data_IF_182797797986
#
_entry.id   IF_182797797986
#
_cell.length_a   1.000
_cell.length_b   1.000
_cell.length_c   1.000
_cell.angle_alpha   90.00
_cell.angle_beta   90.00
_cell.angle_gamma   90.00
#
_symmetry.space_group_name_H-M   'P 1'
#
loop_
_entity.id
_entity.type
_entity.pdbx_description
1 polymer ?
#
# COMPACT_ATOMS: atom_id res chain seq x y z
N UNK A 1 15.77 -13.10 -37.64
CA UNK A 1 15.82 -12.00 -36.46
C UNK A 1 15.17 -13.17 -35.46
N UNK A 2 15.68 -12.78 -34.61
CA UNK A 2 15.19 -13.50 -33.27
C UNK A 2 14.14 -13.17 -32.95
N UNK A 3 12.56 -14.07 -32.85
CA UNK A 3 11.81 -13.83 -32.33
C UNK A 3 11.45 -14.11 -30.66
N UNK A 4 12.02 -13.32 -30.09
CA UNK A 4 11.29 -13.03 -28.91
C UNK A 4 11.07 -11.61 -28.42
N UNK A 5 9.34 -12.03 -27.49
CA UNK A 5 9.26 -11.06 -27.36
C UNK A 5 9.60 -10.46 -25.33
N UNK A 6 9.69 -9.15 -25.42
CA UNK A 6 9.98 -8.55 -24.02
C UNK A 6 8.78 -8.11 -23.36
N UNK A 7 8.83 -9.08 -22.11
CA UNK A 7 7.53 -8.69 -21.01
C UNK A 7 8.42 -8.33 -20.04
N UNK A 8 7.41 -7.83 -19.01
CA UNK A 8 7.66 -8.01 -17.45
C UNK A 8 6.94 -8.92 -16.89
N UNK A 9 7.87 -9.88 -15.90
CA UNK A 9 7.36 -10.65 -15.06
C UNK A 9 7.06 -9.60 -13.84
N UNK A 10 5.80 -9.77 -12.71
CA UNK A 10 5.50 -9.41 -11.68
C UNK A 10 5.66 -10.12 -10.79
N UNK A 11 5.97 -9.70 -9.51
CA UNK A 11 6.06 -10.76 -8.27
C UNK A 11 5.86 -9.91 -6.92
N UNK A 12 5.40 -9.97 -6.22
CA UNK A 12 4.73 -9.39 -5.25
C UNK A 12 5.66 -10.23 -3.73
N UNK A 13 6.28 -9.64 -3.26
CA UNK A 13 6.86 -9.95 -1.67
C UNK A 13 7.02 -9.22 -1.22
N UNK A 14 6.40 -9.52 0.50
CA UNK A 14 6.61 -8.83 1.79
C UNK A 14 5.74 -7.06 1.15
N UNK A 15 4.86 -7.32 0.90
CA UNK A 15 4.00 -6.30 0.07
C UNK A 15 4.57 -4.76 -0.73
N UNK A 16 5.67 -5.28 -1.59
CA UNK A 16 6.14 -4.34 -2.42
C UNK A 16 6.20 -5.25 -3.55
N UNK A 17 5.95 -4.72 -4.70
CA UNK A 17 5.89 -5.07 -6.18
C UNK A 17 7.25 -5.24 -7.14
N UNK A 18 7.76 -6.37 -7.06
CA UNK A 18 8.68 -6.16 -7.82
C UNK A 18 8.32 -7.08 -9.32
N UNK A 19 9.67 -6.18 -10.09
CA UNK A 19 9.59 -6.47 -11.90
C UNK A 19 10.65 -7.04 -12.16
N UNK A 20 10.91 -8.08 -13.47
CA UNK A 20 11.87 -8.02 -13.78
C UNK A 20 11.88 -7.91 -15.53
N UNK A 21 12.82 -8.14 -16.65
CA UNK A 21 12.44 -8.30 -17.46
C UNK A 21 12.40 -9.48 -17.69
N UNK A 22 11.78 -10.13 -18.61
CA UNK A 22 11.33 -11.47 -18.89
C UNK A 22 11.37 -11.69 -20.36
N UNK A 23 12.24 -12.64 -21.26
CA UNK A 23 12.31 -13.31 -22.49
C UNK A 23 11.37 -14.09 -22.77
N UNK A 24 10.44 -14.05 -23.59
CA UNK A 24 9.71 -15.13 -24.11
C UNK A 24 9.62 -15.47 -25.27
N UNK A 25 9.86 -16.81 -25.69
CA UNK A 25 10.62 -17.41 -26.71
C UNK A 25 9.07 -18.10 -27.14
N UNK A 26 8.92 -17.29 -28.66
CA UNK A 26 7.79 -18.20 -29.31
C UNK A 26 8.42 -19.17 -30.13
N UNK A 27 9.08 -19.28 -30.20
CA UNK A 27 10.03 -20.77 -30.92
C UNK A 27 10.38 -21.86 -29.46
N UNK A 28 9.94 -23.13 -28.89
CA UNK A 28 9.85 -24.23 -27.78
C UNK A 28 11.74 -24.72 -28.04
N UNK A 29 12.03 -24.74 -29.83
CA UNK A 29 13.10 -25.41 -29.94
C UNK A 29 14.36 -24.53 -29.09
N UNK A 30 14.44 -22.95 -29.08
CA UNK A 30 15.17 -22.00 -29.09
C UNK A 30 15.52 -21.94 -27.53
N UNK A 31 14.05 -22.47 -26.53
CA UNK A 31 13.95 -22.62 -25.22
C UNK A 31 14.64 -23.90 -24.57
N UNK A 32 14.33 -25.05 -25.72
CA UNK A 32 15.36 -26.83 -25.28
C UNK A 32 16.54 -26.14 -25.08
N UNK A 33 17.61 -25.01 -25.85
CA UNK A 33 18.97 -25.23 -25.80
C UNK A 33 18.98 -24.50 -24.47
N UNK A 34 18.02 -23.35 -24.01
CA UNK A 34 18.40 -22.72 -22.91
C UNK A 34 18.58 -24.15 -21.42
N UNK A 35 17.13 -24.83 -21.83
CA UNK A 35 17.04 -25.96 -20.40
C UNK A 35 18.05 -26.92 -20.75
N UNK A 36 18.98 -27.26 -21.49
CA UNK A 36 19.97 -28.22 -21.27
C UNK A 36 20.70 -28.56 -20.21
N UNK A 37 21.57 -29.38 -19.38
CA UNK A 37 21.95 -28.92 -17.72
C UNK A 37 23.27 -27.72 -18.05
N UNK A 38 23.77 -28.45 -18.91
CA UNK A 38 25.36 -27.69 -18.75
C UNK A 38 25.08 -26.12 -19.41
N UNK A 39 24.19 -25.61 -20.32
CA UNK A 39 23.61 -24.43 -20.83
C UNK A 39 23.00 -23.69 -19.16
N UNK A 40 22.08 -24.06 -18.84
CA UNK A 40 21.94 -23.64 -17.75
C UNK A 40 22.97 -23.37 -16.38
N UNK A 41 24.13 -23.97 -16.17
CA UNK A 41 25.47 -23.65 -15.52
C UNK A 41 25.81 -22.24 -16.05
N UNK A 42 25.96 -22.84 -17.70
CA UNK A 42 26.66 -21.33 -17.71
C UNK A 42 25.26 -20.17 -17.95
N UNK A 43 24.37 -20.19 -17.70
CA UNK A 43 23.33 -18.84 -17.80
C UNK A 43 23.55 -18.09 -16.19
N UNK A 44 23.45 -19.26 -14.94
CA UNK A 44 24.12 -19.26 -13.96
C UNK A 44 24.75 -18.31 -13.54
N UNK A 45 26.39 -18.79 -14.30
CA UNK A 45 27.38 -18.17 -14.17
C UNK A 45 27.12 -16.55 -14.77
N UNK A 46 26.68 -16.58 -16.00
CA UNK A 46 26.61 -15.49 -16.39
C UNK A 46 25.65 -14.47 -16.43
N UNK A 47 24.71 -14.85 -15.48
CA UNK A 47 23.60 -14.11 -14.63
C UNK A 47 24.42 -13.02 -13.68
N UNK A 48 25.11 -13.79 -12.89
CA UNK A 48 26.19 -13.20 -11.63
C UNK A 48 27.68 -12.47 -12.25
N UNK A 49 27.87 -12.40 -13.04
CA UNK A 49 28.96 -11.51 -13.93
C UNK A 49 29.62 -12.18 -15.11
N UNK A 50 29.74 -10.92 -15.94
CA UNK A 50 30.31 -11.13 -17.48
C UNK A 50 31.93 -12.43 -17.64
N UNK A 51 31.56 -13.06 -18.26
CA UNK A 51 33.03 -14.11 -18.55
C UNK A 51 33.11 -14.40 -19.72
N UNK A 52 34.60 -14.71 -20.22
CA UNK A 52 34.77 -14.98 -21.59
C UNK A 52 34.63 -17.03 -21.94
N UNK A 53 34.91 -17.41 -22.60
CA UNK A 53 34.21 -18.92 -22.43
C UNK A 53 34.96 -20.11 -21.95
N UNK A 54 36.38 -19.29 -21.95
CA UNK A 54 37.89 -20.03 -21.18
C UNK A 54 37.40 -19.77 -20.00
N UNK A 55 37.26 -19.05 -19.33
CA UNK A 55 37.24 -18.86 -17.78
C UNK A 55 35.91 -19.05 -17.71
N UNK A 56 34.76 -19.51 -17.54
CA UNK A 56 33.87 -20.19 -18.06
C UNK A 56 34.22 -22.14 -18.00
N UNK A 57 35.12 -22.19 -18.87
CA UNK A 57 35.41 -23.91 -18.68
C UNK A 57 36.29 -24.33 -17.71
N UNK A 58 37.44 -23.25 -17.67
CA UNK A 58 38.70 -23.35 -16.12
C UNK A 58 37.21 -23.27 -14.69
N UNK A 59 36.51 -22.78 -14.60
CA UNK A 59 35.41 -22.77 -13.31
C UNK A 59 34.39 -23.80 -13.13
N UNK A 60 33.74 -24.47 -14.61
CA UNK A 60 33.43 -25.52 -14.81
C UNK A 60 34.14 -26.96 -14.49
N UNK A 61 35.61 -27.01 -15.03
CA UNK A 61 36.49 -28.00 -15.21
C UNK A 61 36.10 -28.62 -16.21
N UNK A 62 35.60 -28.09 -17.31
CA UNK A 62 35.09 -28.65 -18.50
C UNK A 62 36.31 -28.46 -19.58
N UNK A 63 35.92 -29.14 -20.83
CA UNK A 63 36.70 -28.72 -22.06
C UNK A 63 36.31 -27.58 -22.85
N UNK A 64 37.25 -26.72 -23.13
CA UNK A 64 36.72 -25.57 -24.07
C UNK A 64 35.67 -25.38 -24.56
N UNK A 65 35.86 -26.73 -25.90
CA UNK A 65 35.20 -26.67 -26.98
C UNK A 65 34.11 -26.69 -26.66
N UNK A 66 33.81 -27.82 -25.80
CA UNK A 66 32.32 -28.18 -25.23
C UNK A 66 31.60 -26.81 -24.94
N UNK A 67 32.58 -25.76 -23.99
CA UNK A 67 31.64 -24.81 -23.44
C UNK A 67 31.62 -24.06 -24.42
N UNK A 68 31.99 -24.00 -25.48
CA UNK A 68 31.83 -23.25 -26.67
C UNK A 68 30.91 -23.24 -27.41
N UNK A 69 30.80 -24.60 -27.80
CA UNK A 69 29.35 -25.22 -28.39
C UNK A 69 28.12 -24.52 -27.64
N UNK A 70 27.65 -24.77 -26.60
CA UNK A 70 27.12 -24.62 -25.85
C UNK A 70 26.95 -22.53 -25.86
N UNK A 71 27.70 -21.66 -25.42
CA UNK A 71 27.70 -20.64 -25.88
C UNK A 71 27.17 -20.35 -27.01
N UNK A 72 27.65 -20.62 -28.38
CA UNK A 72 27.17 -20.34 -29.44
C UNK A 72 25.56 -20.83 -29.75
N UNK A 73 25.37 -22.01 -28.84
CA UNK A 73 23.76 -22.13 -28.72
C UNK A 73 23.01 -21.33 -28.26
N UNK A 74 23.57 -20.40 -26.99
CA UNK A 74 23.06 -19.81 -26.41
C UNK A 74 22.53 -18.15 -26.65
N UNK A 75 23.99 -17.83 -27.42
CA UNK A 75 24.13 -16.68 -28.24
C UNK A 75 22.95 -17.06 -29.57
N UNK A 76 23.05 -17.99 -30.16
CA UNK A 76 22.15 -18.00 -31.36
C UNK A 76 20.50 -17.73 -30.28
N UNK A 77 20.08 -18.62 -29.56
CA UNK A 77 19.02 -18.59 -29.01
C UNK A 77 18.74 -17.21 -28.36
N UNK A 78 19.81 -15.97 -28.50
CA UNK A 78 19.50 -14.77 -27.53
C UNK A 78 20.06 -14.95 -26.23
N UNK A 79 19.33 -16.11 -25.33
CA UNK A 79 19.73 -16.22 -24.03
C UNK A 79 21.31 -15.20 -23.88
N UNK A 80 22.02 -14.98 -24.57
CA UNK A 80 23.12 -14.60 -23.80
C UNK A 80 23.79 -13.46 -24.68
N UNK A 81 24.48 -11.99 -24.18
CA UNK A 81 24.51 -11.40 -25.47
C UNK A 81 26.33 -10.99 -25.01
N UNK A 82 27.01 -10.60 -26.04
CA UNK A 82 28.28 -9.81 -25.88
C UNK A 82 28.18 -8.48 -25.08
N UNK A 83 28.89 -8.27 -24.04
CA UNK A 83 28.97 -7.34 -23.40
C UNK A 83 30.29 -6.71 -23.74
N UNK A 84 31.50 -7.07 -23.91
CA UNK A 84 32.63 -6.77 -24.03
C UNK A 84 33.75 -7.51 -25.00
N UNK A 85 34.42 -7.11 -25.57
CA UNK A 85 35.74 -7.36 -26.35
C UNK A 85 36.91 -7.15 -25.76
N UNK A 86 37.75 -8.08 -25.94
CA UNK A 86 39.02 -7.62 -25.37
C UNK A 86 40.56 -8.65 -26.86
N UNK A 87 41.45 -7.85 -27.33
CA UNK A 87 42.25 -8.37 -27.72
C UNK A 87 43.55 -8.86 -26.84
N UNK A 88 43.27 -10.28 -26.59
CA UNK A 88 43.99 -11.33 -26.27
C UNK A 88 45.12 -11.69 -26.72
N UNK A 89 46.42 -12.10 -27.05
CA UNK A 89 47.63 -12.64 -27.44
C UNK A 89 47.31 -12.59 -28.90
N UNK A 90 46.48 -12.03 -29.40
CA UNK A 90 46.83 -11.89 -30.93
C UNK A 90 45.14 -12.43 -30.93
N UNK A 91 43.90 -12.71 -30.57
CA UNK A 91 42.56 -12.95 -30.84
C UNK A 91 41.52 -12.36 -29.89
N UNK A 92 40.58 -12.17 -30.75
CA UNK A 92 39.70 -11.35 -29.99
C UNK A 92 38.59 -12.30 -28.91
N UNK A 93 38.74 -12.01 -27.71
CA UNK A 93 38.37 -12.40 -26.59
C UNK A 93 36.79 -11.52 -26.43
N UNK A 94 35.18 -12.54 -26.45
CA UNK A 94 34.57 -11.90 -26.08
C UNK A 94 33.77 -12.43 -24.66
N UNK A 95 33.35 -11.55 -24.27
CA UNK A 95 32.54 -11.22 -22.86
C UNK A 95 31.40 -11.42 -23.05
N UNK A 96 30.58 -12.89 -22.24
CA UNK A 96 29.03 -12.88 -22.33
C UNK A 96 28.47 -12.49 -21.25
N UNK A 97 27.49 -12.14 -21.06
CA UNK A 97 26.46 -11.78 -19.70
C UNK A 97 25.26 -12.48 -20.60
N UNK A 98 24.20 -12.91 -19.28
CA UNK A 98 22.77 -13.43 -19.77
C UNK A 98 21.64 -12.26 -20.00
N UNK A 99 21.41 -11.96 -21.18
CA UNK A 99 20.64 -11.38 -22.01
C UNK A 99 19.41 -10.40 -20.84
N UNK A 100 18.85 -11.15 -19.89
CA UNK A 100 17.62 -11.33 -19.53
C UNK A 100 17.78 -12.25 -18.36
N UNK A 101 16.83 -11.19 -17.12
CA UNK A 101 17.10 -12.17 -15.83
C UNK A 101 15.70 -13.24 -15.88
N UNK A 102 15.36 -13.56 -16.85
CA UNK A 102 13.97 -14.53 -16.68
C UNK A 102 13.79 -14.48 -18.32
N UNK A 103 13.22 -15.71 -18.69
CA UNK A 103 13.19 -16.56 -19.79
C UNK A 103 11.80 -17.79 -19.46
N UNK A 104 11.43 -17.94 -20.83
CA UNK A 104 9.89 -18.72 -20.54
C UNK A 104 9.25 -18.64 -21.61
N UNK A 105 8.39 -19.52 -21.85
CA UNK A 105 7.17 -19.64 -23.07
C UNK A 105 6.18 -18.86 -22.57
N UNK A 106 5.19 -18.68 -23.73
CA UNK A 106 4.14 -18.39 -23.20
C UNK A 106 2.74 -18.84 -23.99
N UNK A 107 1.79 -19.52 -23.13
CA UNK A 107 0.52 -20.20 -23.67
C UNK A 107 -0.55 -19.44 -24.35
N UNK A 108 -1.30 -19.56 -25.61
CA UNK A 108 -2.24 -18.88 -26.05
C UNK A 108 -3.84 -18.49 -25.28
N UNK A 109 -3.30 -18.30 -23.92
CA UNK A 109 -4.16 -18.11 -22.69
C UNK A 109 -4.23 -16.86 -22.51
N UNK A 110 -5.63 -15.77 -22.57
CA UNK A 110 -5.95 -14.67 -22.54
C UNK A 110 -5.41 -14.25 -20.86
N UNK A 111 -5.21 -12.80 -20.58
CA UNK A 111 -4.66 -11.99 -20.04
C UNK A 111 -6.27 -11.81 -18.67
N UNK A 112 -5.88 -12.31 -17.84
CA UNK A 112 -6.31 -11.43 -16.56
C UNK A 112 -6.45 -10.12 -16.66
N UNK A 113 -7.63 -9.33 -16.53
CA UNK A 113 -7.56 -8.01 -16.03
C UNK A 113 -6.87 -8.17 -14.11
N UNK A 114 -5.88 -7.33 -14.09
CA UNK A 114 -5.37 -6.95 -12.69
C UNK A 114 -6.17 -6.00 -12.20
N UNK A 115 -7.44 -5.71 -11.69
CA UNK A 115 -7.72 -4.68 -11.28
C UNK A 115 -7.46 -3.85 -10.01
N UNK A 116 -6.78 -2.84 -9.67
CA UNK A 116 -6.05 -2.11 -9.15
C UNK A 116 -4.91 -2.75 -8.75
N UNK A 117 -3.64 -2.02 -8.58
CA UNK A 117 -2.58 -2.03 -8.21
C UNK A 117 -2.45 -2.66 -6.78
N UNK A 118 -1.89 -3.50 -6.69
CA UNK A 118 -2.04 -4.76 -6.53
C UNK A 118 -2.86 -5.08 -5.64
N UNK A 119 -4.27 -5.16 -4.93
CA UNK A 119 -5.17 -5.60 -3.91
C UNK A 119 -4.18 -6.75 -3.09
N UNK A 120 -3.34 -7.60 -4.13
CA UNK A 120 -2.15 -8.88 -3.36
C UNK A 120 -1.19 -8.09 -2.50
N UNK A 121 -1.01 -7.01 -2.66
CA UNK A 121 0.27 -6.49 -2.17
C UNK A 121 -0.30 -5.85 -0.30
N UNK A 122 -1.58 -5.49 -0.22
CA UNK A 122 -1.98 -5.46 0.94
C UNK A 122 -1.55 -6.37 1.99
N UNK A 123 -1.28 -6.16 3.06
CA UNK A 123 -0.87 -7.00 4.20
C UNK A 123 -2.29 -7.64 4.71
N UNK A 124 -2.57 -8.28 4.71
CA UNK A 124 -3.90 -9.39 5.75
C UNK A 124 -4.58 -8.75 6.24
N UNK A 125 -3.73 -8.14 7.51
CA UNK A 125 -4.54 -7.44 8.37
C UNK A 125 -4.94 -5.51 8.29
N UNK A 126 -4.31 -4.97 7.31
CA UNK A 126 -4.99 -4.12 6.73
C UNK A 126 -6.35 -4.38 5.92
N UNK A 127 -5.79 -4.90 4.84
CA UNK A 127 -7.23 -5.53 4.46
C UNK A 127 -8.33 -5.73 5.17
N UNK A 128 -8.20 -7.14 5.84
CA UNK A 128 -9.38 -7.31 7.25
C UNK A 128 -9.75 -5.86 8.07
N UNK A 129 -8.68 -4.78 8.02
CA UNK A 129 -9.79 -3.63 9.08
C UNK A 129 -10.35 -2.60 7.99
N UNK A 130 -9.62 -2.56 6.39
CA UNK A 130 -10.84 -1.82 5.34
C UNK A 130 -11.74 -2.48 4.89
N UNK A 131 -12.29 -3.82 5.19
CA UNK A 131 -13.30 -4.04 4.92
C UNK A 131 -14.33 -3.80 5.74
N UNK A 132 -15.69 -3.56 5.22
CA UNK A 132 -16.27 -3.76 3.86
C UNK A 132 -15.78 -2.53 2.83
N UNK A 133 -14.92 -1.69 3.15
CA UNK A 133 -14.80 -0.18 2.19
C UNK A 133 -14.20 -0.32 1.62
N UNK A 134 -13.00 -1.72 1.45
CA UNK A 134 -12.57 -1.86 0.08
C UNK A 134 -12.31 -3.17 0.35
N UNK A 135 -13.27 -3.55 -1.13
CA UNK A 135 -13.56 -5.27 -1.49
C UNK A 135 -13.26 -5.30 -3.17
N UNK A 136 -12.07 -6.49 -3.17
CA UNK A 136 -11.71 -6.71 -4.73
C UNK A 136 -11.00 -5.38 -5.62
N UNK A 137 -10.63 -4.37 -4.84
CA UNK A 137 -10.13 -2.79 -5.49
C UNK A 137 -11.19 -2.13 -5.65
N UNK A 138 -12.00 -2.57 -5.29
CA UNK A 138 -13.40 -1.48 -5.12
C UNK A 138 -13.53 -0.42 -4.01
N UNK A 139 -13.74 0.81 -4.12
CA UNK A 139 -14.43 1.63 -2.41
C UNK A 139 -15.19 1.47 -2.42
N UNK A 140 -16.32 0.97 -1.97
CA UNK A 140 -17.56 0.97 -1.36
C UNK A 140 -18.02 2.11 0.09
N UNK A 141 -18.35 3.36 0.33
CA UNK A 141 -18.20 3.84 0.99
C UNK A 141 -17.94 5.24 1.16
N UNK A 142 -17.88 6.22 2.26
CA UNK A 142 -17.85 7.86 1.85
C UNK A 142 -16.89 8.17 2.51
N UNK A 143 -16.15 9.30 2.38
CA UNK A 143 -15.11 9.86 3.22
C UNK A 143 -15.34 11.04 3.79
N UNK A 144 -15.81 11.47 4.83
CA UNK A 144 -16.90 12.81 5.57
C UNK A 144 -15.91 13.56 6.54
N UNK A 145 -15.70 14.76 5.49
CA UNK A 145 -14.80 16.00 6.49
C UNK A 145 -15.65 16.98 6.98
N UNK A 146 -15.73 17.20 8.01
CA UNK A 146 -16.43 18.61 8.53
C UNK A 146 -16.63 20.00 7.54
N UNK A 147 -17.62 20.70 7.22
CA UNK A 147 -17.62 21.83 6.40
C UNK A 147 -16.53 22.93 6.68
N UNK A 148 -15.94 23.13 6.01
CA UNK A 148 -15.28 24.76 5.96
C UNK A 148 -16.02 25.87 6.63
N UNK A 149 -17.42 26.09 6.23
CA UNK A 149 -18.08 26.95 6.78
C UNK A 149 -18.68 26.61 8.06
N UNK A 150 -19.37 27.59 8.76
CA UNK A 150 -19.66 27.84 10.53
C UNK A 150 -20.97 26.96 9.77
N UNK A 151 -21.06 25.57 10.64
CA UNK A 151 -22.11 24.76 10.60
C UNK A 151 -22.33 24.27 11.81
N UNK A 152 -23.68 23.51 11.76
CA UNK A 152 -23.76 22.98 13.59
C UNK A 152 -24.54 23.28 14.81
N UNK A 153 -24.42 23.10 15.76
CA UNK A 153 -24.87 23.91 17.19
C UNK A 153 -24.24 24.96 17.46
N UNK A 154 -22.68 24.21 16.84
CA UNK A 154 -21.54 25.27 18.23
C UNK A 154 -20.67 25.93 16.68
N UNK A 155 -21.55 26.65 14.96
CA UNK A 155 -20.98 27.15 14.16
C UNK A 155 -19.61 27.01 14.38
N UNK A 156 -18.95 25.72 14.62
CA UNK A 156 -17.23 25.57 14.16
C UNK A 156 -16.91 25.22 12.64
N UNK A 157 -15.58 25.66 12.29
CA UNK A 157 -15.06 26.09 11.02
C UNK A 157 -14.12 24.53 10.57
N UNK A 158 -14.10 23.67 9.99
CA UNK A 158 -13.84 22.84 10.11
C UNK A 158 -12.06 23.23 9.68
N UNK A 159 -11.09 23.22 9.90
CA UNK A 159 -10.01 22.72 9.30
C UNK A 159 -8.73 21.49 8.53
N UNK A 160 -9.54 20.47 9.36
CA UNK A 160 -9.08 18.77 8.85
C UNK A 160 -9.01 18.12 7.79
N UNK A 161 -9.90 18.88 7.19
CA UNK A 161 -9.78 18.25 5.36
C UNK A 161 -9.37 17.82 4.85
N UNK A 162 -7.89 18.83 4.81
CA UNK A 162 -6.73 18.54 4.11
C UNK A 162 -6.16 16.99 4.37
N UNK A 163 -6.25 16.53 5.75
CA UNK A 163 -5.45 15.32 6.31
C UNK A 163 -6.53 14.25 5.43
N UNK A 164 -7.40 14.37 5.26
CA UNK A 164 -8.29 13.40 4.58
C UNK A 164 -7.99 13.52 2.84
N UNK A 165 -7.28 14.62 2.41
CA UNK A 165 -6.58 14.21 1.16
C UNK A 165 -5.37 13.37 1.20
N UNK A 166 -4.56 13.33 2.10
CA UNK A 166 -3.57 12.48 2.63
C UNK A 166 -3.79 10.98 2.55
N UNK A 167 -5.22 10.49 3.39
CA UNK A 167 -5.83 9.27 3.60
C UNK A 167 -5.97 8.94 2.35
N UNK A 168 -6.68 9.55 1.33
CA UNK A 168 -7.06 9.78 -0.08
C UNK A 168 -6.04 8.95 -1.15
N UNK A 169 -5.00 9.52 -0.92
CA UNK A 169 -3.59 9.49 -1.71
C UNK A 169 -3.01 7.86 -0.49
N UNK A 170 -3.13 7.59 -0.16
CA UNK A 170 -3.27 5.99 0.51
C UNK A 170 -4.38 5.62 0.10
N UNK A 171 -5.45 5.56 0.32
CA UNK A 171 -6.64 4.41 -0.15
C UNK A 171 -6.52 4.99 -1.25
N UNK A 172 -6.00 5.41 -2.67
CA UNK A 172 -6.11 5.46 -3.89
C UNK A 172 -5.02 4.92 -4.39
N UNK A 173 -3.94 4.16 -3.86
CA UNK A 173 -2.99 3.07 -3.93
C UNK A 173 -3.67 1.54 -4.01
N UNK A 174 -4.88 1.32 -3.61
CA UNK A 174 -5.56 -0.03 -3.38
C UNK A 174 -6.80 -0.14 -4.03
N UNK A 175 -7.06 0.95 -4.40
CA UNK A 175 -8.88 0.69 -5.26
C UNK A 175 -8.73 1.79 -6.85
N UNK A 176 -9.21 1.05 -7.76
CA UNK A 176 -9.38 1.81 -9.19
C UNK A 176 -10.31 3.16 -8.59
N UNK A 177 -10.12 4.40 -9.10
CA UNK A 177 -11.24 5.56 -9.12
C UNK A 177 -12.76 5.68 -9.47
N UNK A 178 -13.42 5.80 -8.10
CA UNK A 178 -15.04 5.51 -8.09
C UNK A 178 -15.54 6.38 -9.19
N UNK A 179 -16.48 5.65 -10.14
CA UNK A 179 -17.23 6.50 -10.82
C UNK A 179 -18.03 7.75 -9.89
N UNK A 180 -18.55 7.97 -8.85
CA UNK A 180 -19.13 8.26 -7.79
C UNK A 180 -17.71 8.85 -7.12
N UNK A 181 -18.54 10.29 -6.53
CA UNK A 181 -17.79 11.07 -6.00
C UNK A 181 -17.63 10.99 -4.25
N UNK A 182 -16.38 10.14 -3.98
CA UNK A 182 -16.83 9.56 -2.52
C UNK A 182 -16.87 10.16 -1.39
N UNK A 183 -16.32 11.71 -1.86
CA UNK A 183 -15.39 12.61 -0.19
C UNK A 183 -16.95 13.30 -0.25
N UNK A 184 -17.44 13.55 0.92
CA UNK A 184 -18.72 14.37 0.99
C UNK A 184 -18.36 15.08 2.47
N UNK A 185 -18.69 16.51 2.38
CA UNK A 185 -19.14 17.01 3.70
C UNK A 185 -20.58 16.94 4.42
N UNK A 186 -19.85 16.72 5.90
CA UNK A 186 -20.64 16.32 6.77
C UNK A 186 -22.05 17.03 6.78
N UNK A 187 -22.53 18.33 6.48
CA UNK A 187 -23.27 18.60 6.08
C UNK A 187 -24.26 18.15 4.76
N UNK A 188 -23.50 17.77 3.93
CA UNK A 188 -24.06 17.22 2.92
C UNK A 188 -24.28 15.86 3.11
N UNK A 189 -24.55 15.18 3.47
CA UNK A 189 -23.98 13.72 3.94
C UNK A 189 -25.46 13.65 4.98
N UNK A 190 -25.63 14.91 5.62
CA UNK A 190 -27.25 15.02 6.33
C UNK A 190 -28.18 15.57 5.90
N UNK A 191 -28.11 15.99 4.80
CA UNK A 191 -28.87 16.87 4.02
C UNK A 191 -29.46 15.23 3.25
N UNK A 192 -28.53 14.45 2.77
CA UNK A 192 -28.93 13.56 1.65
C UNK A 192 -29.08 12.17 2.39
N UNK A 193 -29.39 12.31 3.67
CA UNK A 193 -29.59 11.15 4.55
C UNK A 193 -28.54 10.06 4.00
N UNK A 194 -27.38 10.34 3.89
CA UNK A 194 -26.62 8.69 3.46
C UNK A 194 -25.83 8.65 4.90
N UNK A 195 -26.49 9.07 6.29
CA UNK A 195 -25.77 8.30 7.32
C UNK A 195 -25.84 6.85 7.25
N UNK A 196 -26.29 5.75 6.59
CA UNK A 196 -26.84 4.62 6.54
C UNK A 196 -25.44 4.10 5.48
N UNK A 197 -24.99 4.62 5.18
CA UNK A 197 -23.14 3.80 4.24
C UNK A 197 -22.02 3.33 5.40
N UNK A 198 -21.18 2.83 4.41
CA UNK A 198 -20.20 2.70 4.66
C UNK A 198 -19.36 4.44 5.02
N UNK A 199 -18.65 4.74 6.37
CA UNK A 199 -18.34 5.94 6.58
C UNK A 199 -16.91 6.46 7.47
N UNK A 200 -15.95 6.91 6.41
CA UNK A 200 -14.61 7.19 6.89
C UNK A 200 -15.11 8.50 7.67
N UNK A 201 -15.04 8.59 9.05
CA UNK A 201 -15.44 10.08 9.61
C UNK A 201 -13.51 11.02 9.92
N UNK A 202 -13.33 11.82 9.44
CA UNK A 202 -12.20 12.31 9.54
C UNK A 202 -12.63 14.00 10.15
N UNK A 203 -12.18 13.98 11.06
CA UNK A 203 -12.37 15.47 12.54
C UNK A 203 -12.96 14.52 13.86
N UNK A 204 -13.21 15.63 14.26
CA UNK A 204 -13.72 15.63 15.94
C UNK A 204 -14.85 16.00 15.84
N UNK A 205 -15.70 15.99 17.00
CA UNK A 205 -17.07 16.16 17.19
C UNK A 205 -17.39 17.88 17.45
N UNK A 206 -16.78 18.24 16.91
CA UNK A 206 -16.81 20.11 17.24
C UNK A 206 -16.95 20.42 16.21
N UNK A 207 -15.86 19.26 14.94
CA UNK A 207 -16.13 20.03 13.73
C UNK A 207 -16.51 19.05 12.48
N UNK A 208 -17.17 17.86 13.01
CA UNK A 208 -17.70 17.38 12.16
C UNK A 208 -18.71 16.67 12.64
N UNK A 209 -20.35 16.59 12.23
CA UNK A 209 -21.50 16.77 12.56
C UNK A 209 -21.52 15.10 13.18
N UNK A 210 -21.54 14.05 12.28
CA UNK A 210 -21.62 12.67 12.31
C UNK A 210 -20.76 12.45 13.02
N UNK A 211 -19.18 13.00 13.30
CA UNK A 211 -18.50 12.31 14.20
C UNK A 211 -19.30 12.59 15.78
N UNK A 212 -19.77 13.67 15.78
CA UNK A 212 -20.72 14.35 17.12
C UNK A 212 -21.68 13.20 17.26
N UNK A 213 -22.35 13.30 16.08
CA UNK A 213 -23.78 12.17 16.37
C UNK A 213 -23.07 10.53 16.98
N UNK A 214 -22.02 10.36 16.19
CA UNK A 214 -21.98 8.65 16.67
C UNK A 214 -21.36 8.51 17.54
N UNK A 215 -20.56 9.84 18.44
CA UNK A 215 -19.70 9.66 19.62
C UNK A 215 -20.18 8.94 20.46
N UNK A 216 -21.58 8.80 21.07
CA UNK A 216 -22.11 8.16 22.31
C UNK A 216 -21.74 6.71 21.41
N UNK A 217 -21.88 6.31 20.71
CA UNK A 217 -21.57 4.61 20.37
C UNK A 217 -20.19 4.07 20.36
N UNK A 218 -19.13 4.92 20.37
CA UNK A 218 -17.56 5.07 20.38
C UNK A 218 -17.08 3.76 21.91
N UNK A 219 -16.22 3.33 22.04
CA UNK A 219 -15.92 2.44 22.82
C UNK A 219 -14.91 3.41 23.82
N UNK A 220 -14.38 4.57 23.22
CA UNK A 220 -13.59 5.75 23.44
C UNK A 220 -14.22 6.69 23.07
N UNK A 221 -14.75 7.74 23.84
CA UNK A 221 -15.65 8.90 23.61
C UNK A 221 -15.06 10.22 23.85
N UNK A 222 -15.60 11.37 22.96
CA UNK A 222 -15.27 12.68 23.24
C UNK A 222 -15.69 13.05 24.88
N UNK A 223 -15.63 13.58 25.66
CA UNK A 223 -15.88 14.21 26.80
C UNK A 223 -16.62 15.65 26.22
N UNK A 224 -17.82 15.77 25.71
CA UNK A 224 -18.32 17.00 25.60
C UNK A 224 -19.06 17.87 26.92
N UNK A 225 -18.03 18.31 27.11
CA UNK A 225 -19.07 19.62 28.61
C UNK A 225 -19.50 21.13 27.48
N UNK A 226 -20.80 20.96 27.96
CA UNK A 226 -21.27 22.51 27.80
C UNK A 226 -20.47 23.57 28.17
N UNK A 227 -20.30 24.41 27.06
CA UNK A 227 -20.07 25.88 27.81
C UNK A 227 -20.57 26.84 27.87
N UNK A 228 -20.73 28.49 27.90
CA UNK A 228 -21.25 29.50 27.87
C UNK A 228 -20.63 30.31 26.39
N UNK A 229 -19.90 29.27 25.92
CA UNK A 229 -19.35 29.37 23.97
C UNK A 229 -19.76 28.58 23.59
N UNK A 230 -20.36 27.73 23.78
CA UNK A 230 -20.53 26.44 22.93
C UNK A 230 -20.48 25.11 23.48
N UNK A 231 -18.93 24.70 23.61
CA UNK A 231 -18.87 23.25 24.43
C UNK A 231 -16.98 23.20 24.33
N UNK A 232 -16.19 22.74 25.44
CA UNK A 232 -15.08 22.11 25.87
C UNK A 232 -15.37 20.76 25.49
N UNK A 233 -13.91 20.14 24.97
CA UNK A 233 -13.71 18.91 24.37
C UNK A 233 -12.71 18.03 25.84
N UNK A 234 -13.62 17.88 27.04
CA UNK A 234 -12.60 17.56 28.20
C UNK A 234 -11.42 16.11 27.86
N UNK A 235 -11.07 15.71 26.52
CA UNK A 235 -10.51 14.79 26.04
C UNK A 235 -11.16 13.71 25.49
N UNK A 236 -10.40 12.55 25.37
CA UNK A 236 -10.73 11.39 25.29
C UNK A 236 -10.88 10.45 26.52
N UNK A 237 -12.50 9.67 26.61
CA UNK A 237 -12.76 8.56 27.66
C UNK A 237 -12.83 7.44 27.56
N UNK A 238 -12.05 6.27 27.63
CA UNK A 238 -11.99 4.79 27.43
C UNK A 238 -13.18 4.31 28.38
N UNK A 239 -14.11 3.96 27.88
CA UNK A 239 -15.14 3.52 28.81
C UNK A 239 -14.67 1.93 29.24
N UNK A 240 -13.43 1.34 28.97
CA UNK A 240 -12.60 0.30 29.68
C UNK A 240 -12.17 0.60 30.59
N UNK A 241 -11.41 1.49 30.69
CA UNK A 241 -10.25 1.87 31.37
C UNK A 241 -10.76 3.36 32.67
N UNK A 242 -11.73 3.32 32.02
CA UNK A 242 -12.14 5.01 32.60
C UNK A 242 -10.97 6.21 32.30
N UNK A 243 -9.53 5.80 31.96
CA UNK A 243 -8.69 6.79 31.51
C UNK A 243 -9.19 7.83 30.67
N UNK A 244 -8.40 9.47 30.85
CA UNK A 244 -8.73 10.32 30.29
C UNK A 244 -7.68 10.82 29.61
N UNK A 245 -7.74 10.80 28.21
CA UNK A 245 -6.68 10.94 27.42
C UNK A 245 -7.33 12.96 26.74
N UNK A 246 -6.70 14.10 27.29
CA UNK A 246 -7.05 15.42 27.06
C UNK A 246 -5.81 16.23 26.60
N UNK A 247 -4.75 16.13 26.08
CA UNK A 247 -3.76 16.45 25.10
C UNK A 247 -4.24 16.80 23.92
N UNK A 248 -3.78 17.80 23.21
CA UNK A 248 -4.48 18.54 21.97
C UNK A 248 -3.68 17.71 20.82
N UNK A 249 -2.65 16.58 20.92
CA UNK A 249 -2.02 16.16 20.31
C UNK A 249 -2.66 14.77 19.95
N UNK A 250 -3.70 14.47 20.82
CA UNK A 250 -4.59 12.69 21.14
C UNK A 250 -5.21 12.77 20.25
N UNK A 251 -5.85 11.31 19.79
CA UNK A 251 -6.93 11.23 18.92
C UNK A 251 -7.30 9.79 18.90
N UNK A 252 -8.59 9.72 18.26
CA UNK A 252 -9.02 8.42 18.30
C UNK A 252 -8.78 7.77 17.04
N UNK A 253 -8.60 6.24 16.85
CA UNK A 253 -8.90 5.55 15.51
C UNK A 253 -9.93 4.75 16.20
N UNK A 254 -11.17 4.39 15.96
CA UNK A 254 -12.11 3.79 16.15
C UNK A 254 -12.49 3.08 14.64
N UNK A 255 -13.36 1.42 14.67
CA UNK A 255 -13.70 1.00 14.01
C UNK A 255 -14.96 0.36 14.35
N UNK A 256 -16.10 0.81 14.54
CA UNK A 256 -17.56 0.25 14.78
C UNK A 256 -18.52 -0.10 13.88
N UNK A 257 -19.55 -1.00 14.38
CA UNK A 257 -20.57 -0.87 13.73
C UNK A 257 -21.63 -0.07 13.22
N UNK A 258 -21.91 0.65 12.04
CA UNK A 258 -23.04 1.99 11.60
C UNK A 258 -23.92 2.37 12.46
N UNK A 259 -24.20 2.82 13.18
CA UNK A 259 -25.15 3.03 14.46
C UNK A 259 -26.63 3.17 13.76
N UNK A 260 -26.76 3.94 12.37
CA UNK A 260 -27.88 4.03 11.51
C UNK A 260 -27.96 2.43 10.46
N UNK A 261 -27.05 2.18 9.95
CA UNK A 261 -27.57 0.51 9.49
C UNK A 261 -26.22 -0.23 9.90
N UNK A 262 -26.73 -1.27 10.54
CA UNK A 262 -25.81 -2.77 11.29
C UNK A 262 -24.90 -3.55 10.43
N UNK A 263 -25.18 -3.57 8.61
CA UNK A 263 -24.49 -4.35 7.77
C UNK A 263 -23.52 -3.37 7.47
N UNK A 264 -23.28 -1.79 7.57
CA UNK A 264 -22.33 -0.90 7.23
C UNK A 264 -21.42 -0.80 8.16
N UNK A 265 -20.04 0.14 7.71
CA UNK A 265 -19.07 -0.15 9.03
C UNK A 265 -18.72 1.63 9.31
N UNK A 266 -18.22 1.70 10.41
CA UNK A 266 -17.87 3.57 10.72
C UNK A 266 -15.93 3.45 10.91
N UNK A 267 -14.90 3.85 10.29
CA UNK A 267 -13.88 4.54 10.82
C UNK A 267 -13.74 5.74 11.07
N UNK A 268 -13.36 6.10 12.34
CA UNK A 268 -13.68 7.24 12.95
C UNK A 268 -11.62 7.46 12.90
N UNK A 269 -11.38 8.47 12.46
CA UNK A 269 -9.86 9.44 12.84
C UNK A 269 -10.27 10.68 13.32
N UNK A 270 -10.07 10.85 14.28
CA UNK A 270 -10.57 12.25 15.54
C UNK A 270 -9.26 12.42 16.00
N UNK A 271 -9.41 13.71 16.21
CA UNK A 271 -8.70 14.23 17.38
C UNK A 271 -9.24 15.32 18.16
N UNK A 272 -8.81 15.25 19.48
CA UNK A 272 -8.89 16.54 20.60
C UNK A 272 -9.05 17.78 20.02
N UNK A 273 -7.56 18.11 19.09
CA UNK A 273 -7.96 19.23 18.30
C UNK A 273 -7.53 18.61 16.66
N UNK A 274 -7.04 19.43 15.62
CA UNK A 274 -7.29 19.39 14.60
C UNK A 274 -4.76 18.51 14.61
N UNK A 275 -4.57 18.64 15.16
CA UNK A 275 -3.03 18.06 15.21
C UNK A 275 -3.32 16.91 15.47
N UNK A 276 -4.12 16.17 16.60
CA UNK A 276 -4.17 15.00 17.01
C UNK A 276 -5.60 14.30 15.88
N UNK A 277 -6.08 14.87 15.08
CA UNK A 277 -6.76 14.27 14.06
C UNK A 277 -5.73 13.97 12.78
N UNK A 278 -4.74 14.85 12.57
CA UNK A 278 -3.59 14.65 11.51
C UNK A 278 -2.22 13.29 12.25
N UNK A 279 -2.76 13.51 13.34
CA UNK A 279 -2.20 11.69 14.08
C UNK A 279 -2.57 10.75 13.93
N UNK A 280 -3.56 10.56 14.24
CA UNK A 280 -4.52 9.45 13.69
C UNK A 280 -4.36 9.17 12.06
N UNK A 281 -4.48 10.18 11.45
CA UNK A 281 -4.25 9.80 10.05
C UNK A 281 -2.94 9.24 9.53
N UNK A 282 -1.95 9.77 10.29
CA UNK A 282 -0.56 9.27 10.16
C UNK A 282 -0.35 8.14 10.77
N UNK A 283 -0.95 7.70 11.89
CA UNK A 283 -1.23 6.22 12.36
C UNK A 283 -1.75 5.24 11.53
N UNK A 284 -2.95 5.54 10.66
CA UNK A 284 -3.61 4.48 9.66
C UNK A 284 -2.71 4.40 8.30
N UNK A 285 -2.06 5.74 8.28
CA UNK A 285 -1.53 5.48 6.61
C UNK A 285 0.01 5.09 6.32
N UNK A 286 0.96 5.95 7.26
CA UNK A 286 2.31 5.30 7.91
C UNK A 286 2.28 4.52 8.35
N UNK A 287 1.98 4.32 9.82
CA UNK A 287 2.36 3.53 10.95
C UNK A 287 1.33 2.37 11.51
N UNK A 288 0.77 2.40 10.11
CA UNK A 288 -0.37 1.50 10.58
C UNK A 288 -0.15 -0.04 10.99
N UNK A 289 0.73 -0.45 10.55
CA UNK A 289 1.72 -1.99 11.41
C UNK A 289 1.45 -1.77 13.25
N UNK A 290 1.86 -0.58 13.42
CA UNK A 290 2.05 -0.07 15.08
C UNK A 290 0.79 -0.35 15.32
N UNK A 291 -0.04 0.84 14.87
CA UNK A 291 -1.51 1.49 15.17
C UNK A 291 -2.24 -0.27 14.70
N UNK A 292 -2.71 -0.89 14.13
CA UNK A 292 -3.06 -2.14 13.67
C UNK A 292 -2.88 -3.42 14.65
N UNK A 293 -2.08 -3.53 15.61
CA UNK A 293 -1.20 -4.37 15.92
C UNK A 293 -2.48 -5.34 17.17
N UNK A 294 -2.78 -4.54 17.90
CA UNK A 294 -4.22 -5.31 18.36
C UNK A 294 -5.27 -5.90 18.00
N UNK A 295 -5.64 -5.48 16.51
CA UNK A 295 -7.09 -5.51 15.51
C UNK A 295 -7.19 -6.84 15.41
N UNK A 296 -8.03 -7.36 15.69
CA UNK A 296 -8.44 -8.91 15.95
C UNK A 296 -10.19 -9.35 15.02
N UNK A 297 -10.36 -7.84 14.42
CA UNK A 297 -11.79 -8.09 13.41
C UNK A 297 -13.24 -7.39 14.22
N UNK A 298 -12.83 -7.57 15.17
CA UNK A 298 -14.17 -6.82 15.89
C UNK A 298 -13.85 -5.62 16.36
N UNK A 299 -14.82 -5.00 17.54
CA UNK A 299 -14.93 -3.40 17.64
C UNK A 299 -13.70 -3.22 18.15
N UNK A 300 -12.99 -2.17 17.24
CA UNK A 300 -11.76 -1.56 17.38
C UNK A 300 -12.00 0.17 17.83
N UNK A 301 -10.73 0.31 18.84
CA UNK A 301 -10.85 1.77 19.27
C UNK A 301 -9.43 1.77 19.98
N UNK A 302 -8.37 2.82 19.50
CA UNK A 302 -6.94 3.22 20.19
C UNK A 302 -7.00 4.65 20.08
N UNK A 303 -6.29 4.81 20.99
CA UNK A 303 -5.89 6.53 21.07
C UNK A 303 -4.73 6.54 20.61
N UNK A 304 -4.17 7.72 19.91
CA UNK A 304 -2.67 8.13 19.11
C UNK A 304 -2.52 9.29 19.75
N UNK A 305 -1.52 9.11 19.96
CA UNK A 305 -0.54 10.65 20.26
C UNK A 305 0.11 10.58 19.29
N UNK A 306 0.26 12.22 18.38
CA UNK A 306 1.61 12.72 17.85
C UNK A 306 2.24 13.42 18.29
N UNK A 307 3.76 13.00 17.83
CA UNK A 307 4.90 13.98 18.21
C UNK A 307 5.43 14.51 17.07
N UNK A 308 6.01 15.92 17.52
CA UNK A 308 6.90 16.30 16.44
C UNK A 308 8.13 16.00 17.01
N UNK A 309 8.95 15.13 15.98
CA UNK A 309 10.72 15.02 16.72
C UNK A 309 11.57 15.65 15.96
N UNK A 310 11.67 16.36 14.92
CA UNK A 310 12.34 17.03 14.17
C UNK A 310 11.99 18.83 14.76
N UNK A 311 11.13 19.35 15.66
CA UNK A 311 10.93 20.19 16.13
C UNK A 311 10.20 21.42 15.06
N UNK A 312 9.68 20.60 14.15
CA UNK A 312 9.08 21.34 13.07
C UNK A 312 7.88 22.66 13.13
N UNK A 313 6.86 21.76 13.86
CA UNK A 313 5.84 22.26 14.48
C UNK A 313 5.25 21.49 13.95
N UNK A 314 5.58 20.05 13.58
CA UNK A 314 4.15 19.13 12.63
C UNK A 314 4.70 18.07 13.54
N UNK A 315 3.42 17.12 13.41
CA UNK A 315 3.46 16.13 13.80
C UNK A 315 3.90 14.76 12.59
N UNK A 316 4.81 14.13 12.95
CA UNK A 316 6.06 13.59 12.17
C UNK A 316 5.55 11.72 12.60
N UNK A 317 5.84 11.34 14.26
CA UNK A 317 5.85 10.46 14.61
C UNK A 317 4.01 10.44 15.34
N UNK A 318 4.35 9.15 15.94
CA UNK A 318 2.73 8.46 16.87
C UNK A 318 3.28 7.59 17.92
N UNK A 319 2.68 7.86 18.98
CA UNK A 319 2.28 6.48 20.39
C UNK A 319 0.87 5.73 19.97
N UNK A 320 0.55 5.13 20.47
CA UNK A 320 -0.38 4.03 20.52
C UNK A 320 -0.36 3.74 22.13
N UNK A 321 -1.75 4.48 22.77
CA UNK A 321 -1.70 4.54 24.34
C UNK A 321 -2.26 3.59 24.50
N UNK A 322 -3.46 3.18 23.99
CA UNK A 322 -4.59 2.15 24.30
C UNK A 322 -5.38 1.20 23.12
#
# INVERSE_FOLDING_TARGET
MTSMKKKRLLSSENTQLMAKDIAIFEDPEKLKSVLNKLSWKILQILSEQEMYPMEIARKLKLHEQKVYYHIRKLAKAGAIKVVREEETKGAVAKYYKAAFPAMGIELPVGYQRINGFPASCIDEKMKRFLSPFIEDCVFDGKIVVGSPDPHGPFKAKARDGHYAAFLTLFLGKLVELPEDFPIKLDVDVKAEKEEDNNLILVGGPGTNLITQEFNKFLPIRFNMMPSEHGFLLGGLVSEKTQKVFSADNMGLIAKIENPSNKNKRVIVLAGNKAVGTKACVLALTKFWKKTLKKFDDEKFAVVIQGFDLDGDGKVDSIEVLE
#
